data_IF_153027890838
#
_entry.id   IF_153027890838
#
_cell.length_a   1.000
_cell.length_b   1.000
_cell.length_c   1.000
_cell.angle_alpha   90.00
_cell.angle_beta   90.00
_cell.angle_gamma   90.00
#
_symmetry.space_group_name_H-M   'P 1'
#
loop_
_entity.id
_entity.type
_entity.pdbx_description
1 polymer ?
#
# COMPACT_ATOMS: atom_id res chain seq x y z
N UNK A 1 -13.27 22.10 36.20
CA UNK A 1 -11.91 22.13 34.67
C UNK A 1 -12.19 20.92 33.94
N UNK A 2 -13.42 21.06 33.10
CA UNK A 2 -13.47 19.67 32.60
C UNK A 2 -13.37 19.68 30.77
N UNK A 3 -13.37 21.32 30.82
CA UNK A 3 -13.53 21.62 29.08
C UNK A 3 -11.80 21.64 28.41
N UNK A 4 -10.97 21.75 29.33
CA UNK A 4 -9.52 21.81 29.23
C UNK A 4 -9.26 20.74 27.97
N UNK A 5 -9.35 18.78 28.34
CA UNK A 5 -9.26 18.44 27.20
C UNK A 5 -9.93 18.42 25.94
N UNK A 6 -11.13 18.60 25.45
CA UNK A 6 -12.01 18.84 24.80
C UNK A 6 -11.52 19.80 23.86
N UNK A 7 -10.64 21.65 24.38
CA UNK A 7 -10.80 22.16 23.50
C UNK A 7 -8.92 21.87 23.25
N UNK A 8 -8.01 20.90 23.93
CA UNK A 8 -6.97 20.53 23.12
C UNK A 8 -6.95 19.55 21.95
N UNK A 9 -8.32 18.73 22.17
CA UNK A 9 -8.90 18.05 20.87
C UNK A 9 -9.11 18.80 19.69
N UNK A 10 -9.97 19.53 19.70
CA UNK A 10 -10.25 20.65 19.15
C UNK A 10 -9.15 21.76 18.25
N UNK A 11 -8.39 22.03 19.34
CA UNK A 11 -7.49 22.52 18.76
C UNK A 11 -6.10 22.04 17.85
N UNK A 12 -6.08 20.32 18.54
CA UNK A 12 -5.00 19.12 17.51
C UNK A 12 -6.06 19.34 16.21
N UNK A 13 -7.15 18.98 16.01
CA UNK A 13 -7.85 19.05 14.84
C UNK A 13 -7.43 20.02 14.09
N UNK A 14 -7.67 21.13 14.80
CA UNK A 14 -7.84 22.49 13.53
C UNK A 14 -6.90 22.45 13.18
N UNK A 15 -5.34 21.89 14.23
CA UNK A 15 -4.03 22.40 13.73
C UNK A 15 -3.35 21.11 12.54
N UNK A 16 -4.18 20.20 11.90
CA UNK A 16 -4.35 19.69 11.25
C UNK A 16 -4.36 20.44 9.62
N UNK A 17 -3.33 21.55 9.10
CA UNK A 17 -3.12 21.40 7.98
C UNK A 17 -2.51 20.29 7.02
N UNK A 18 -3.99 19.67 6.62
CA UNK A 18 -3.72 19.17 5.65
C UNK A 18 -3.17 19.99 4.80
N UNK A 19 -0.98 20.05 4.45
CA UNK A 19 -0.46 19.85 3.49
C UNK A 19 -1.52 19.61 2.16
N UNK A 20 -1.45 20.97 1.71
CA UNK A 20 -2.77 20.53 0.39
C UNK A 20 -1.10 20.41 -0.84
N UNK A 21 -0.42 19.56 -0.99
CA UNK A 21 0.73 19.35 -1.45
C UNK A 21 0.14 19.34 -2.59
N UNK A 22 0.60 20.87 -3.29
CA UNK A 22 0.23 20.99 -5.08
C UNK A 22 0.02 20.17 -5.79
N UNK A 23 -0.79 19.91 -6.52
CA UNK A 23 -1.16 18.66 -7.72
C UNK A 23 -0.39 18.19 -8.08
N UNK A 24 0.41 17.20 -7.55
CA UNK A 24 1.71 16.86 -8.15
C UNK A 24 1.42 16.61 -9.52
N UNK A 25 2.03 16.80 -10.47
CA UNK A 25 1.33 16.16 -12.05
C UNK A 25 1.49 14.66 -11.80
N UNK A 26 -0.03 14.33 -11.77
CA UNK A 26 0.03 12.53 -11.90
C UNK A 26 1.34 12.53 -13.16
N UNK A 27 1.95 11.33 -11.88
CA UNK A 27 3.50 11.16 -11.89
C UNK A 27 3.75 11.06 -13.44
N UNK A 28 5.06 11.35 -13.93
CA UNK A 28 5.89 11.44 -15.78
C UNK A 28 5.35 9.72 -15.73
N UNK A 29 4.55 9.37 -16.44
CA UNK A 29 3.75 7.87 -16.93
C UNK A 29 5.31 7.33 -17.34
N UNK A 30 6.23 6.81 -16.82
CA UNK A 30 7.39 5.97 -17.28
C UNK A 30 6.78 4.91 -18.38
N UNK A 31 6.97 4.98 -19.61
CA UNK A 31 5.88 5.35 -20.66
C UNK A 31 5.54 3.89 -21.02
N UNK A 32 5.94 3.11 -19.97
CA UNK A 32 5.09 1.46 -20.38
C UNK A 32 4.10 0.95 -18.99
N UNK A 33 4.01 2.03 -18.06
CA UNK A 33 2.38 1.79 -17.45
C UNK A 33 1.07 2.47 -17.45
N UNK A 34 0.24 1.41 -18.35
CA UNK A 34 -1.28 1.90 -18.25
C UNK A 34 -2.00 1.87 -17.83
N UNK A 35 -2.78 2.92 -17.52
CA UNK A 35 -4.47 2.81 -16.36
C UNK A 35 -5.26 1.51 -17.32
N UNK A 36 -6.01 1.35 -15.70
CA UNK A 36 -6.84 -0.20 -16.42
C UNK A 36 -8.19 0.69 -16.76
N UNK A 37 -8.70 0.89 -17.92
CA UNK A 37 -10.14 1.57 -18.14
C UNK A 37 -10.70 0.47 -19.07
N UNK A 38 -11.96 0.84 -19.50
CA UNK A 38 -12.55 -0.19 -20.18
C UNK A 38 -11.90 -0.57 -21.72
N UNK A 39 -11.38 0.47 -22.35
CA UNK A 39 -10.72 0.24 -23.59
C UNK A 39 -9.54 0.02 -23.35
N UNK A 40 -8.34 -0.07 -23.40
CA UNK A 40 -7.05 -0.15 -23.41
C UNK A 40 -6.52 -0.71 -24.75
N UNK A 41 -5.61 0.27 -25.43
CA UNK A 41 -4.80 0.40 -26.55
C UNK A 41 -3.02 -0.08 -26.16
N UNK A 42 -2.71 -1.36 -26.53
CA UNK A 42 -0.93 -1.38 -26.28
C UNK A 42 -0.06 -1.48 -27.47
N UNK A 43 0.49 -0.10 -28.19
CA UNK A 43 1.27 -0.30 -29.14
C UNK A 43 2.63 -1.48 -28.74
N UNK A 44 2.67 -2.39 -30.23
CA UNK A 44 4.20 -2.83 -30.18
C UNK A 44 4.99 -1.58 -30.92
N UNK A 45 5.09 -0.75 -30.26
CA UNK A 45 6.38 0.63 -31.02
C UNK A 45 7.28 1.09 -30.07
N UNK A 46 8.03 1.24 -30.46
CA UNK A 46 8.84 2.15 -29.03
C UNK A 46 10.38 2.82 -30.59
N UNK A 47 10.12 3.95 -29.93
CA UNK A 47 11.66 4.73 -31.41
C UNK A 47 12.69 4.75 -31.10
N UNK A 48 13.05 5.05 -30.17
CA UNK A 48 14.67 4.42 -29.78
C UNK A 48 14.77 2.73 -29.57
N UNK A 49 14.48 1.85 -29.51
CA UNK A 49 14.71 0.24 -29.25
C UNK A 49 14.43 -0.34 -30.74
N UNK A 50 15.40 -1.61 -31.30
CA UNK A 50 15.37 -1.67 -32.34
C UNK A 50 14.54 -3.58 -31.59
N UNK A 51 14.21 -3.97 -32.64
CA UNK A 51 13.43 -3.60 -33.82
C UNK A 51 11.91 -2.89 -33.17
N UNK A 52 10.98 -2.51 -32.20
CA UNK A 52 10.62 -2.06 -32.28
C UNK A 52 9.94 -0.24 -32.46
N UNK A 53 11.18 -0.13 -33.10
CA UNK A 53 11.06 1.61 -33.70
C UNK A 53 10.40 1.71 -35.37
N UNK A 54 10.62 -0.03 -35.84
CA UNK A 54 9.79 0.19 -37.17
C UNK A 54 9.64 -1.76 -37.08
N UNK A 55 9.05 -2.23 -36.44
CA UNK A 55 8.83 -3.41 -36.16
C UNK A 55 7.65 -4.08 -37.34
N UNK A 56 7.06 -3.54 -38.63
CA UNK A 56 6.48 -3.59 -39.54
C UNK A 56 7.47 -4.33 -40.77
N UNK A 57 8.51 -3.71 -40.55
CA UNK A 57 10.08 -3.71 -41.20
C UNK A 57 10.77 -4.98 -40.77
N UNK A 58 11.13 -4.93 -39.40
CA UNK A 58 12.33 -5.37 -38.86
C UNK A 58 11.80 -6.78 -38.39
N UNK A 59 10.50 -6.97 -38.13
CA UNK A 59 9.44 -7.89 -37.16
C UNK A 59 9.11 -9.16 -38.34
N UNK A 60 9.95 -9.92 -38.21
CA UNK A 60 9.61 -11.40 -39.07
C UNK A 60 7.91 -12.11 -38.42
N UNK A 61 8.27 -11.88 -37.09
CA UNK A 61 6.95 -12.89 -36.35
C UNK A 61 6.87 -11.93 -35.03
N UNK A 62 5.78 -11.66 -34.83
CA UNK A 62 5.49 -10.23 -33.88
C UNK A 62 4.20 -11.18 -32.78
N UNK A 63 4.59 -11.65 -31.49
CA UNK A 63 3.42 -12.48 -30.72
C UNK A 63 3.01 -11.32 -29.68
N UNK A 64 1.88 -11.08 -28.93
CA UNK A 64 1.73 -10.63 -27.76
C UNK A 64 1.77 -11.94 -26.84
N UNK A 65 2.11 -11.66 -25.89
CA UNK A 65 2.31 -12.32 -24.18
C UNK A 65 1.30 -11.95 -23.26
N UNK A 66 -0.25 -12.47 -22.60
CA UNK A 66 -0.97 -12.05 -22.19
C UNK A 66 -0.47 -12.29 -20.61
N UNK A 67 -0.79 -11.65 -19.63
CA UNK A 67 -0.46 -11.59 -18.29
C UNK A 67 -0.58 -13.25 -17.81
N UNK A 68 -0.24 -13.69 -16.19
CA UNK A 68 -0.49 -14.49 -15.94
C UNK A 68 -2.27 -14.91 -15.52
N UNK A 69 -3.17 -14.02 -15.45
CA UNK A 69 -4.47 -13.99 -15.07
C UNK A 69 -5.03 -14.70 -16.11
N UNK A 70 -4.70 -14.19 -17.49
CA UNK A 70 -5.16 -14.80 -19.27
C UNK A 70 -4.04 -15.71 -18.94
N UNK A 71 -3.72 -16.93 -18.40
CA UNK A 71 -2.40 -17.87 -18.72
C UNK A 71 -1.56 -17.83 -19.48
N UNK A 72 -1.12 -16.82 -19.15
CA UNK A 72 -0.05 -16.05 -20.63
C UNK A 72 -0.18 -16.78 -22.34
N UNK A 73 -1.29 -16.71 -22.53
CA UNK A 73 -2.01 -16.64 -24.02
C UNK A 73 -1.25 -16.35 -24.64
N UNK A 74 -0.90 -16.64 -25.43
CA UNK A 74 -0.09 -15.84 -27.01
C UNK A 74 -1.12 -15.48 -27.76
N UNK A 75 -1.25 -13.99 -28.55
CA UNK A 75 -2.16 -13.75 -29.64
C UNK A 75 -1.13 -13.22 -30.71
N UNK A 76 -0.78 -14.13 -32.29
CA UNK A 76 -0.57 -13.48 -33.48
C UNK A 76 -1.03 -12.37 -33.90
N UNK A 77 -0.96 -11.78 -34.88
CA UNK A 77 -1.05 -10.53 -35.57
C UNK A 77 -2.97 -11.09 -36.14
N UNK A 78 -3.92 -10.31 -36.08
CA UNK A 78 -5.25 -10.73 -36.38
C UNK A 78 -5.64 -11.68 -35.75
N UNK A 79 -5.54 -12.04 -34.55
CA UNK A 79 -5.96 -13.05 -33.57
C UNK A 79 -6.72 -12.41 -33.04
N UNK A 80 -8.05 -13.06 -32.34
CA UNK A 80 -8.57 -12.19 -31.32
C UNK A 80 -8.76 -13.30 -30.18
N UNK A 81 -9.39 -12.93 -29.18
CA UNK A 81 -9.42 -13.89 -27.79
C UNK A 81 -10.07 -13.35 -26.90
N UNK A 82 -11.77 -13.48 -26.07
CA UNK A 82 -11.67 -12.78 -24.96
C UNK A 82 -12.00 -11.74 -24.53
N UNK A 83 -12.11 -10.75 -25.63
CA UNK A 83 -11.82 -9.57 -25.30
C UNK A 83 -10.46 -8.69 -25.64
N UNK A 84 -9.75 -9.50 -26.04
CA UNK A 84 -8.19 -9.35 -26.60
C UNK A 84 -8.58 -9.33 -28.10
N UNK A 85 -7.81 -8.25 -28.77
CA UNK A 85 -7.50 -8.41 -30.08
C UNK A 85 -6.15 -7.54 -30.39
N UNK A 86 -5.63 -8.26 -31.67
CA UNK A 86 -4.43 -7.77 -32.12
C UNK A 86 -4.72 -7.21 -33.48
N UNK A 87 -4.91 -5.98 -33.54
CA UNK A 87 -4.87 -5.23 -35.00
C UNK A 87 -4.75 -6.49 -36.34
N UNK A 88 -5.24 -6.39 -36.86
CA UNK A 88 -4.80 -7.19 -38.05
C UNK A 88 -3.76 -6.15 -39.40
N UNK A 89 -4.42 -4.94 -39.49
CA UNK A 89 -4.02 -3.85 -40.15
C UNK A 89 -2.96 -2.92 -39.59
N UNK A 90 -3.20 -2.78 -38.82
CA UNK A 90 -2.25 -1.73 -37.51
C UNK A 90 -0.71 -2.24 -37.87
N UNK A 91 -0.21 -0.97 -38.49
CA UNK A 91 1.65 -1.36 -39.08
C UNK A 91 2.40 -1.09 -37.86
N UNK A 92 1.58 -1.05 -36.44
CA UNK A 92 2.04 -1.00 -35.12
C UNK A 92 1.71 -2.42 -33.96
N UNK A 93 1.25 -3.17 -34.85
CA UNK A 93 0.70 -4.48 -34.55
C UNK A 93 -0.24 -4.49 -32.98
N UNK A 94 -0.80 -3.29 -32.52
CA UNK A 94 -1.59 -3.03 -31.28
C UNK A 94 -2.40 -3.46 -31.04
N UNK A 95 -2.17 -4.50 -29.33
CA UNK A 95 -3.13 -4.87 -28.61
C UNK A 95 -4.28 -4.01 -28.21
N UNK A 96 -5.60 -4.53 -28.52
CA UNK A 96 -6.40 -3.72 -27.99
C UNK A 96 -7.53 -4.79 -27.18
N UNK A 97 -7.54 -3.98 -26.03
CA UNK A 97 -8.17 -4.84 -24.92
C UNK A 97 -9.61 -4.17 -24.21
N UNK A 98 -11.04 -4.83 -24.65
CA UNK A 98 -11.97 -4.74 -24.55
C UNK A 98 -12.35 -5.15 -23.01
N UNK A 99 -12.74 -4.70 -22.06
CA UNK A 99 -13.59 -5.26 -20.80
C UNK A 99 -14.73 -5.50 -21.08
N UNK A 100 -15.35 -5.17 -21.66
CA UNK A 100 -16.96 -5.57 -21.45
C UNK A 100 -16.89 -6.39 -22.50
N UNK A 101 -16.23 -7.39 -23.01
CA UNK A 101 -16.24 -8.84 -23.71
C UNK A 101 -15.65 -9.38 -23.03
N UNK A 102 -15.41 -9.67 -22.12
CA UNK A 102 -14.80 -10.14 -21.10
C UNK A 102 -15.46 -11.05 -20.24
N UNK A 103 -15.32 -12.25 -19.75
CA UNK A 103 -16.32 -13.01 -18.30
C UNK A 103 -15.39 -12.28 -16.90
N UNK A 104 -14.00 -12.39 -17.20
CA UNK A 104 -13.61 -11.13 -15.81
C UNK A 104 -12.93 -10.45 -16.22
N UNK A 105 -13.40 -8.88 -16.08
CA UNK A 105 -12.87 -7.97 -16.31
C UNK A 105 -11.39 -7.58 -15.92
N UNK A 106 -11.49 -8.25 -14.54
CA UNK A 106 -9.99 -7.84 -13.77
C UNK A 106 -8.98 -8.62 -14.25
N UNK A 107 -8.86 -9.77 -15.07
CA UNK A 107 -7.80 -10.39 -15.35
C UNK A 107 -7.01 -9.97 -16.31
N UNK A 108 -7.53 -8.69 -16.40
CA UNK A 108 -6.68 -7.85 -17.77
C UNK A 108 -5.39 -7.11 -16.80
N UNK A 109 -5.40 -7.16 -15.45
CA UNK A 109 -4.22 -6.48 -14.64
C UNK A 109 -3.19 -7.51 -14.79
N UNK A 110 -2.10 -6.23 -15.18
CA UNK A 110 -0.82 -7.32 -15.23
C UNK A 110 0.35 -7.35 -16.08
N UNK A 111 1.36 -7.94 -15.96
CA UNK A 111 2.40 -7.49 -17.35
C UNK A 111 1.65 -7.56 -18.66
N UNK A 112 1.66 -7.34 -20.07
CA UNK A 112 1.94 -7.88 -21.50
C UNK A 112 3.47 -7.58 -21.42
N UNK A 113 3.69 -8.36 -22.61
CA UNK A 113 4.64 -8.40 -23.70
C UNK A 113 4.40 -8.51 -25.13
N UNK A 114 4.82 -7.52 -25.56
CA UNK A 114 5.16 -8.03 -27.23
C UNK A 114 6.86 -8.51 -27.41
N UNK A 115 6.66 -9.71 -27.85
CA UNK A 115 7.33 -10.67 -28.63
C UNK A 115 7.85 -10.57 -29.87
N UNK A 116 8.79 -9.70 -30.32
CA UNK A 116 9.16 -9.53 -31.65
C UNK A 116 10.51 -10.54 -32.32
N UNK A 117 10.45 -11.56 -33.22
CA UNK A 117 11.33 -12.06 -34.14
C UNK A 117 11.84 -11.50 -34.91
N UNK A 118 13.61 -10.75 -34.63
CA UNK A 118 13.82 -9.99 -35.55
C UNK A 118 15.51 -10.36 -35.55
N UNK A 119 16.30 -9.97 -36.45
CA UNK A 119 17.70 -10.45 -36.62
C UNK A 119 18.69 -9.44 -35.56
N UNK A 120 19.50 -10.38 -35.47
CA UNK A 120 20.59 -10.02 -34.48
C UNK A 120 21.31 -9.56 -34.51
N UNK A 121 21.34 -9.09 -35.48
CA UNK A 121 22.64 -7.79 -36.39
C UNK A 121 21.63 -7.08 -37.53
N UNK A 122 21.15 -6.16 -37.62
CA UNK A 122 20.17 -5.20 -38.48
C UNK A 122 21.15 -4.95 -40.02
N UNK A 123 22.51 -4.47 -39.35
CA UNK A 123 23.71 -3.61 -40.42
C UNK A 123 24.55 -5.10 -41.03
N UNK A 124 24.09 -6.54 -40.64
CA UNK A 124 24.99 -7.36 -41.17
C UNK A 124 23.66 -8.96 -42.31
N UNK A 125 23.20 -8.04 -43.07
CA UNK A 125 21.74 -9.04 -43.77
C UNK A 125 22.44 -10.32 -43.79
N UNK A 126 23.61 -10.60 -44.19
CA UNK A 126 24.07 -11.96 -44.11
C UNK A 126 24.23 -12.98 -43.10
N UNK A 127 24.01 -13.17 -42.17
CA UNK A 127 23.82 -13.77 -40.76
C UNK A 127 22.25 -13.83 -40.56
N UNK A 128 21.88 -14.95 -41.43
CA UNK A 128 20.56 -15.31 -40.90
C UNK A 128 20.18 -15.67 -39.59
N UNK A 129 20.85 -14.97 -38.88
CA UNK A 129 20.65 -14.84 -37.07
C UNK A 129 19.51 -14.43 -36.77
N UNK A 130 18.41 -14.82 -36.23
CA UNK A 130 17.64 -14.00 -35.37
C UNK A 130 17.53 -14.44 -33.73
N UNK A 131 17.21 -13.15 -33.41
CA UNK A 131 16.61 -13.34 -31.70
C UNK A 131 15.14 -12.67 -31.82
N UNK A 132 14.81 -13.06 -30.38
CA UNK A 132 13.53 -12.88 -29.76
C UNK A 132 13.73 -11.14 -28.84
N UNK A 133 12.78 -10.42 -29.32
CA UNK A 133 13.06 -9.25 -28.75
C UNK A 133 11.97 -8.90 -28.01
N UNK A 134 12.17 -8.18 -26.63
CA UNK A 134 10.72 -8.40 -25.49
C UNK A 134 10.66 -6.69 -25.24
N UNK A 135 8.95 -6.25 -25.35
CA UNK A 135 8.88 -4.74 -25.66
C UNK A 135 7.66 -5.33 -23.94
N UNK A 136 7.25 -4.34 -22.94
CA UNK A 136 6.80 -4.63 -21.72
C UNK A 136 5.94 -3.65 -21.56
N UNK A 137 4.44 -3.88 -20.95
CA UNK A 137 3.46 -2.84 -20.47
C UNK A 137 3.15 -3.44 -19.00
N UNK A 138 2.93 -2.55 -18.26
CA UNK A 138 2.45 -3.03 -17.01
C UNK A 138 0.58 -2.07 -17.15
N UNK A 139 -0.27 -3.25 -17.51
CA UNK A 139 -1.71 -2.45 -17.41
C UNK A 139 -1.92 -2.65 -15.86
N UNK A 140 -2.78 -1.65 -15.02
CA UNK A 140 -3.49 -2.20 -14.23
C UNK A 140 -2.35 -1.93 -12.62
N UNK A 141 -1.35 -2.05 -12.59
CA UNK A 141 -0.21 -2.31 -11.34
C UNK A 141 -0.24 -1.98 -10.29
N UNK A 142 -0.76 -0.91 -10.17
CA UNK A 142 -1.17 0.21 -8.82
C UNK A 142 -2.14 0.39 -8.58
N UNK A 143 -3.21 -0.18 -9.71
CA UNK A 143 -4.59 0.22 -9.06
C UNK A 143 -4.84 0.13 -7.66
N UNK A 144 -4.49 -0.62 -6.58
CA UNK A 144 -3.99 -0.98 -5.06
C UNK A 144 -3.68 0.30 -4.59
N UNK A 145 -2.59 1.19 -5.18
CA UNK A 145 -2.21 2.15 -4.52
C UNK A 145 -2.95 3.47 -4.70
N UNK A 146 -3.51 4.32 -3.72
CA UNK A 146 -4.41 5.58 -3.06
C UNK A 146 -3.56 6.56 -4.13
N UNK A 147 -2.32 6.59 -4.39
CA UNK A 147 -1.98 7.77 -4.41
C UNK A 147 -2.10 7.48 -6.06
N UNK A 148 -1.67 6.82 -6.97
CA UNK A 148 -2.06 6.32 -8.06
C UNK A 148 -3.62 6.35 -8.84
N UNK A 149 -4.42 6.74 -7.90
CA UNK A 149 -6.03 6.68 -8.33
C UNK A 149 -6.27 8.44 -8.66
N UNK A 150 -6.93 8.49 -9.67
CA UNK A 150 -7.32 9.73 -10.01
C UNK A 150 -8.48 10.35 -9.10
N UNK A 151 -8.57 11.83 -8.59
CA UNK A 151 -9.29 12.24 -7.79
C UNK A 151 -8.62 13.33 -6.85
N UNK A 152 -9.50 13.68 -6.00
CA UNK A 152 -8.80 14.85 -4.54
C UNK A 152 -8.19 13.83 -3.49
N UNK A 153 -7.50 14.61 -2.09
CA UNK A 153 -6.97 13.31 -1.32
C UNK A 153 -8.03 13.00 -0.57
N UNK A 154 -9.14 13.98 -0.79
CA UNK A 154 -10.12 13.30 -0.01
C UNK A 154 -10.91 12.18 -0.40
N UNK A 155 -10.96 12.07 -2.04
CA UNK A 155 -11.28 10.84 -2.60
C UNK A 155 -10.78 9.35 -2.07
N UNK A 156 -9.52 9.98 -2.60
CA UNK A 156 -8.25 8.62 -2.68
C UNK A 156 -7.57 8.23 -1.11
N UNK A 157 -8.35 8.95 -0.11
CA UNK A 157 -8.38 8.77 1.54
C UNK A 157 -9.71 8.04 2.47
N UNK A 158 -10.51 8.79 1.76
CA UNK A 158 -11.86 8.51 2.19
C UNK A 158 -11.70 7.71 3.71
N UNK A 159 -11.82 6.51 3.28
CA UNK A 159 -12.02 4.99 4.31
C UNK A 159 -10.87 5.92 5.35
N UNK A 160 -9.73 6.16 5.19
CA UNK A 160 -8.64 5.77 6.23
C UNK A 160 -9.15 7.38 6.66
N UNK A 161 -9.43 8.18 6.29
CA UNK A 161 -10.72 9.72 7.05
C UNK A 161 -11.60 8.92 7.96
N UNK A 162 -12.06 7.96 7.48
CA UNK A 162 -13.52 7.84 7.79
C UNK A 162 -13.19 7.05 9.43
N UNK A 163 -12.14 5.68 9.14
CA UNK A 163 -11.37 5.22 10.40
C UNK A 163 -11.59 5.95 11.49
N UNK A 164 -10.22 6.79 11.14
CA UNK A 164 -10.00 8.11 12.13
C UNK A 164 -10.73 8.71 12.66
N UNK A 165 -12.08 9.16 12.04
CA UNK A 165 -13.16 10.06 13.00
C UNK A 165 -13.54 9.10 13.49
N UNK A 166 -14.18 7.82 13.30
CA UNK A 166 -14.73 7.05 14.19
C UNK A 166 -13.69 6.50 15.14
N UNK A 167 -12.66 6.02 15.49
CA UNK A 167 -11.83 6.02 15.98
C UNK A 167 -11.93 6.93 17.22
N UNK A 168 -11.17 8.49 16.78
CA UNK A 168 -12.04 8.99 17.88
C UNK A 168 -13.14 9.29 18.39
N UNK A 169 -13.89 9.38 17.76
CA UNK A 169 -15.43 9.25 18.81
C UNK A 169 -15.24 8.40 19.73
N UNK A 170 -15.16 6.82 19.21
CA UNK A 170 -15.17 5.94 20.16
C UNK A 170 -14.59 6.19 21.69
N UNK A 171 -13.28 6.96 21.28
CA UNK A 171 -12.41 7.05 22.53
C UNK A 171 -12.58 8.50 23.19
N UNK A 172 -13.46 9.34 22.61
CA UNK A 172 -14.27 10.47 23.49
C UNK A 172 -15.51 9.85 24.35
N UNK A 173 -16.41 8.86 23.77
CA UNK A 173 -17.18 7.99 24.38
C UNK A 173 -16.95 7.13 25.86
N UNK A 174 -15.81 6.41 25.52
CA UNK A 174 -14.70 5.44 26.61
C UNK A 174 -14.44 7.09 27.45
N UNK A 175 -14.12 7.97 27.64
CA UNK A 175 -12.88 8.84 28.22
C UNK A 175 -14.48 9.21 29.08
N UNK A 176 -15.60 9.78 28.21
CA UNK A 176 -17.03 10.26 28.95
C UNK A 176 -17.20 9.38 29.82
N UNK A 177 -17.84 8.36 29.42
CA UNK A 177 -17.89 6.75 30.49
C UNK A 177 -16.93 6.46 31.73
N UNK A 178 -15.86 6.91 31.30
CA UNK A 178 -14.84 6.29 32.48
C UNK A 178 -14.95 7.89 33.21
N UNK A 179 -14.88 8.88 32.84
CA UNK A 179 -15.38 10.23 34.09
C UNK A 179 -16.46 9.93 34.40
N UNK A 180 -17.81 9.72 33.84
CA UNK A 180 -18.88 9.72 34.67
C UNK A 180 -18.59 8.43 35.55
N UNK A 181 -18.30 7.36 35.54
CA UNK A 181 -18.26 6.18 36.54
C UNK A 181 -17.07 6.92 37.26
N UNK A 182 -15.91 7.32 37.21
CA UNK A 182 -15.68 7.65 38.80
C UNK A 182 -16.14 9.22 39.75
N UNK A 183 -16.62 9.94 38.47
CA UNK A 183 -17.76 10.80 39.45
C UNK A 183 -18.51 10.62 40.72
N UNK A 184 -19.18 9.65 39.93
CA UNK A 184 -20.63 8.76 40.64
C UNK A 184 -19.79 8.26 41.49
N UNK A 185 -18.43 7.44 41.80
CA UNK A 185 -18.00 6.75 42.60
C UNK A 185 -17.40 7.86 44.04
N UNK A 186 -17.20 8.91 43.32
CA UNK A 186 -16.61 10.13 44.07
C UNK A 186 -17.57 10.73 45.08
N UNK A 187 -18.78 10.83 44.35
CA UNK A 187 -20.09 11.36 44.83
C UNK A 187 -20.82 9.94 46.01
N UNK A 188 -20.58 8.79 45.39
CA UNK A 188 -21.40 7.94 46.33
C UNK A 188 -20.27 7.48 47.24
N UNK A 189 -18.86 7.76 47.38
CA UNK A 189 -18.35 7.54 48.36
C UNK A 189 -19.32 7.62 49.70
N UNK A 190 -19.67 6.86 51.04
CA UNK A 190 -19.84 6.64 51.99
C UNK A 190 -20.20 7.85 52.51
N UNK A 191 -21.11 8.79 52.89
CA UNK A 191 -21.52 9.74 53.70
C UNK A 191 -21.68 9.19 55.22
N UNK A 192 -19.92 9.80 55.71
CA UNK A 192 -20.32 10.08 57.06
C UNK A 192 -21.06 10.80 57.65
N UNK A 193 -21.95 10.51 57.93
CA UNK A 193 -22.66 10.82 58.92
C UNK A 193 -22.34 11.04 60.08
N UNK A 194 -22.03 12.34 60.97
CA UNK A 194 -20.86 12.74 62.12
C UNK A 194 -21.69 12.42 63.35
N UNK A 195 -21.29 11.53 64.17
CA UNK A 195 -20.65 12.40 65.63
C UNK A 195 -20.11 11.33 66.52
N UNK A 196 -18.93 11.93 67.22
CA UNK A 196 -18.59 11.26 68.88
C UNK A 196 -17.98 9.66 69.15
N UNK A 197 -16.76 9.82 69.61
CA UNK A 197 -16.35 9.26 70.06
C UNK A 197 -15.48 7.70 69.53
N UNK A 198 -14.28 8.36 69.63
CA UNK A 198 -12.68 7.53 70.27
C UNK A 198 -12.81 6.36 69.92
N UNK A 199 -11.32 5.89 69.57
CA UNK A 199 -10.34 5.35 70.08
C UNK A 199 -9.97 3.96 69.06
N UNK A 200 -8.70 3.68 68.71
CA UNK A 200 -8.01 2.77 68.20
C UNK A 200 -8.14 2.48 66.66
N UNK A 201 -7.23 2.87 65.84
CA UNK A 201 -5.70 2.18 65.57
C UNK A 201 -5.01 2.47 64.43
N UNK A 202 -4.34 3.37 64.13
CA UNK A 202 -2.66 2.98 64.20
C UNK A 202 -1.95 2.63 63.24
N UNK A 203 -1.30 3.19 62.21
CA UNK A 203 -0.11 4.43 62.61
C UNK A 203 0.83 4.45 61.41
N UNK A 204 1.90 5.20 61.46
CA UNK A 204 3.06 5.99 60.15
C UNK A 204 2.55 6.59 59.61
N UNK A 205 2.55 8.08 59.97
CA UNK A 205 3.95 9.07 59.19
C UNK A 205 4.77 8.62 59.38
N UNK A 206 5.67 8.92 58.01
CA UNK A 206 6.80 9.09 58.25
C UNK A 206 7.35 10.86 57.61
N UNK A 207 7.68 11.33 58.74
CA UNK A 207 8.35 12.56 58.47
C UNK A 207 9.74 12.92 58.13
N UNK A 208 10.18 14.06 57.43
CA UNK A 208 11.11 14.06 56.93
C UNK A 208 12.51 14.54 57.34
N UNK A 209 13.38 14.59 57.20
CA UNK A 209 14.51 15.15 57.73
C UNK A 209 16.21 14.02 57.85
N UNK A 210 16.89 14.03 57.04
CA UNK A 210 17.95 13.98 57.53
C UNK A 210 19.28 13.39 56.22
N UNK A 211 19.82 14.33 55.53
CA UNK A 211 21.44 14.34 55.07
C UNK A 211 22.34 13.37 55.44
N UNK A 212 23.33 13.44 54.32
CA UNK A 212 24.73 12.58 54.18
C UNK A 212 25.05 11.75 54.42
N UNK A 213 25.65 10.32 53.87
CA UNK A 213 26.96 10.11 53.18
C UNK A 213 27.45 9.32 52.02
N UNK A 214 28.17 9.75 51.22
CA UNK A 214 28.84 9.15 49.97
C UNK A 214 29.08 7.68 49.98
N UNK A 215 28.99 7.10 49.16
CA UNK A 215 29.52 6.56 47.96
C UNK A 215 29.94 5.31 47.88
N UNK A 216 30.05 4.90 46.78
CA UNK A 216 30.93 3.61 45.93
C UNK A 216 30.70 2.27 45.15
N UNK A 217 30.53 2.57 44.11
CA UNK A 217 31.72 1.75 43.16
C UNK A 217 30.49 0.23 42.38
N UNK A 218 29.94 0.27 41.33
CA UNK A 218 30.98 -0.65 39.98
C UNK A 218 30.29 -2.34 40.90
N UNK A 219 29.74 -2.79 39.67
CA UNK A 219 30.50 -4.44 38.98
C UNK A 219 29.95 -5.67 39.58
N UNK A 220 29.34 -6.53 39.01
CA UNK A 220 30.04 -7.74 38.29
C UNK A 220 28.69 -8.71 37.08
N UNK A 221 29.55 -8.95 36.32
CA UNK A 221 28.67 -9.62 35.48
C UNK A 221 28.60 -11.03 35.42
N UNK A 222 27.97 -12.08 34.54
CA UNK A 222 27.26 -12.85 35.58
C UNK A 222 26.48 -13.91 34.61
N UNK A 223 26.97 -14.45 33.12
CA UNK A 223 26.39 -15.24 32.76
C UNK A 223 26.12 -16.68 32.72
N UNK A 224 24.95 -17.60 32.50
CA UNK A 224 24.77 -18.55 32.37
C UNK A 224 24.24 -19.25 31.17
N UNK A 225 24.46 -20.41 30.94
CA UNK A 225 24.43 -20.86 29.72
C UNK A 225 23.94 -22.24 29.36
N UNK A 226 23.34 -22.46 28.43
CA UNK A 226 23.10 -23.98 27.71
C UNK A 226 21.86 -24.99 28.82
N UNK A 227 21.25 -25.43 27.95
CA UNK A 227 21.38 -26.39 26.75
C UNK A 227 19.91 -27.19 26.48
N UNK A 228 19.95 -26.53 25.02
CA UNK A 228 19.73 -28.09 24.22
C UNK A 228 18.31 -28.30 24.08
N UNK A 229 17.61 -29.31 23.23
CA UNK A 229 17.89 -29.24 21.90
C UNK A 229 16.70 -29.55 21.01
N UNK A 230 16.30 -29.18 19.84
CA UNK A 230 16.24 -30.42 18.72
C UNK A 230 14.47 -31.03 19.09
N UNK A 231 13.73 -31.10 17.92
CA UNK A 231 14.01 -31.15 16.62
C UNK A 231 12.54 -31.16 15.68
N UNK A 232 13.24 -31.22 14.36
CA UNK A 232 12.49 -31.71 13.13
C UNK A 232 11.52 -30.61 12.12
N UNK A 233 12.07 -29.78 11.08
CA UNK A 233 11.38 -30.20 10.12
C UNK A 233 11.06 -31.24 9.21
N UNK A 234 9.76 -30.61 8.70
CA UNK A 234 9.82 -30.93 7.77
C UNK A 234 9.05 -32.06 6.56
N UNK A 235 7.74 -31.53 5.60
CA UNK A 235 7.51 -32.74 4.57
C UNK A 235 5.72 -32.41 5.12
N UNK A 236 4.55 -32.60 4.31
CA UNK A 236 4.88 -32.79 2.37
C UNK A 236 4.05 -31.73 1.82
#
# INVERSE_FOLDING_TARGET
MAFQPLILIFLAVLSVKADVHDEFPEWDPIHWIVESTDLITLPCKHPAYYPFNDIAKNGKKVVWILPKDASYRHLSNGSSDEGFTVQKDSQNFELVINKENMNLPDSVNGMYVCAALAQANPDDASSNIYAWYYLRWGVGLYTNVPAMNKGSIGEKYYWCFTYAWVSCLVAIVIIVLFSVTVHFRYKGGAVEESDADGVYADGLSFDEAKEKRRSSSTSSYGYRKSKDLDNSYTKV
#
